data_IF_640298434773
#
_entry.id   IF_640298434773
#
_cell.length_a   1.000
_cell.length_b   1.000
_cell.length_c   1.000
_cell.angle_alpha   90.00
_cell.angle_beta   90.00
_cell.angle_gamma   90.00
#
_symmetry.space_group_name_H-M   'P 1'
#
loop_
_entity.id
_entity.type
_entity.pdbx_description
1 polymer ?
#
# COMPACT_ATOMS: atom_id res chain seq x y z
N UNK A 1 0.80 6.92 15.54
CA UNK A 1 -0.21 6.60 14.62
C UNK A 1 -1.68 7.00 15.34
N UNK A 2 -2.12 7.74 14.44
CA UNK A 2 -3.71 8.21 14.56
C UNK A 2 -5.07 7.35 14.56
N UNK A 3 -6.00 7.32 15.14
CA UNK A 3 -6.38 6.22 15.09
C UNK A 3 -7.48 6.23 13.88
N UNK A 4 -7.69 7.26 12.91
CA UNK A 4 -8.50 6.90 11.33
C UNK A 4 -7.36 5.89 10.85
N UNK A 5 -6.20 6.54 11.00
CA UNK A 5 -5.33 5.58 9.63
C UNK A 5 -4.98 4.41 9.81
N UNK A 6 -4.84 4.04 11.53
CA UNK A 6 -5.38 2.77 11.79
C UNK A 6 -6.20 1.93 11.25
N UNK A 7 -7.05 2.36 11.94
CA UNK A 7 -9.12 1.34 10.87
C UNK A 7 -8.71 1.61 9.40
N UNK A 8 -8.20 2.93 8.25
CA UNK A 8 -7.73 2.09 6.92
C UNK A 8 -6.93 1.19 6.68
N UNK A 9 -5.79 1.40 7.26
CA UNK A 9 -4.69 0.47 7.02
C UNK A 9 -4.79 -1.16 7.81
N UNK A 10 -5.70 -1.23 8.11
CA UNK A 10 -6.29 -2.50 9.26
C UNK A 10 -7.32 -3.19 8.28
N UNK A 11 -8.16 -2.17 7.75
CA UNK A 11 -8.95 -2.66 6.69
C UNK A 11 -8.29 -3.13 5.33
N UNK A 12 -7.36 -2.71 4.74
CA UNK A 12 -6.79 -3.28 3.88
C UNK A 12 -6.31 -4.64 3.94
N UNK A 13 -5.62 -4.79 5.33
CA UNK A 13 -4.47 -5.94 5.99
C UNK A 13 -5.49 -6.75 6.42
N UNK A 14 -6.53 -7.04 6.68
CA UNK A 14 -7.46 -7.71 6.58
C UNK A 14 -8.87 -8.17 5.45
N UNK A 15 -8.45 -9.01 5.19
CA UNK A 15 -9.09 -9.85 3.85
C UNK A 15 -10.77 -9.96 3.88
N UNK A 16 -10.57 -10.30 5.66
CA UNK A 16 -12.47 -10.12 5.72
C UNK A 16 -13.29 -9.58 5.28
N UNK A 17 -12.60 -7.70 5.86
CA UNK A 17 -13.27 -6.73 5.45
C UNK A 17 -13.24 -6.42 3.76
N UNK A 18 -12.96 -7.10 2.89
CA UNK A 18 -12.83 -7.05 1.32
C UNK A 18 -13.85 -7.85 0.90
N UNK A 19 -13.91 -8.94 1.91
CA UNK A 19 -15.05 -10.27 0.83
C UNK A 19 -16.21 -9.50 0.79
N UNK A 20 -16.69 -8.38 1.47
CA UNK A 20 -17.78 -7.84 0.68
C UNK A 20 -17.75 -7.04 -0.09
N UNK A 21 -16.66 -6.77 -0.95
CA UNK A 21 -16.74 -6.14 -2.25
C UNK A 21 -16.85 -6.94 -3.07
N UNK A 22 -17.74 -7.56 -3.63
CA UNK A 22 -17.89 -8.64 -5.36
C UNK A 22 -16.65 -8.20 -5.97
N UNK A 23 -15.99 -9.47 -6.45
CA UNK A 23 -15.14 -9.58 -7.14
C UNK A 23 -13.82 -9.60 -6.53
N UNK A 24 -13.72 -9.92 -5.63
CA UNK A 24 -12.17 -10.11 -4.48
C UNK A 24 -11.95 -11.35 -4.21
N UNK A 25 -13.05 -11.61 -3.73
CA UNK A 25 -13.69 -13.03 -3.56
C UNK A 25 -13.41 -14.48 -4.09
N UNK A 26 -13.53 -14.35 -5.81
CA UNK A 26 -12.63 -15.70 -6.80
C UNK A 26 -11.74 -15.84 -6.77
N UNK A 27 -10.90 -15.46 -5.84
CA UNK A 27 -9.24 -15.41 -6.26
C UNK A 27 -8.76 -16.61 -4.75
N UNK A 28 -8.73 -17.72 -5.41
CA UNK A 28 -8.19 -18.71 -4.60
C UNK A 28 -7.05 -18.66 -3.51
N UNK A 29 -7.17 -19.49 -2.76
CA UNK A 29 -6.51 -19.29 -1.49
C UNK A 29 -5.13 -18.96 -1.22
N UNK A 30 -4.50 -19.19 -2.37
CA UNK A 30 -2.79 -18.85 -2.33
C UNK A 30 -2.69 -17.40 -3.38
N UNK A 31 -3.50 -17.02 -4.12
CA UNK A 31 -3.60 -15.96 -5.04
C UNK A 31 -3.51 -14.38 -3.73
N UNK A 32 -2.94 -13.73 -4.06
CA UNK A 32 -2.68 -11.70 -3.98
C UNK A 32 -3.64 -11.53 -4.45
N UNK A 33 -4.94 -11.14 -3.65
CA UNK A 33 -5.83 -9.84 -3.38
C UNK A 33 -5.14 -8.55 -3.57
N UNK A 34 -4.20 -8.29 -2.55
CA UNK A 34 -4.03 -6.74 -2.38
C UNK A 34 -2.53 -6.94 -1.95
N UNK A 35 -1.94 -5.62 -3.04
CA UNK A 35 -0.64 -5.47 -2.33
C UNK A 35 0.11 -4.17 -2.31
N UNK A 36 1.04 -3.84 -1.31
CA UNK A 36 0.92 -2.66 -0.82
C UNK A 36 2.36 -2.08 -0.16
N UNK A 37 2.55 -0.90 -0.07
CA UNK A 37 3.80 -0.42 0.52
C UNK A 37 3.13 0.37 2.01
N UNK A 38 4.12 0.76 2.80
CA UNK A 38 3.75 1.29 4.28
C UNK A 38 5.51 1.83 4.53
N UNK A 39 4.94 3.34 4.45
CA UNK A 39 6.19 4.17 4.72
C UNK A 39 6.26 4.76 5.76
N UNK A 40 7.48 4.98 6.39
CA UNK A 40 7.55 5.63 7.89
C UNK A 40 8.53 6.87 7.09
N UNK A 41 8.03 8.41 7.56
CA UNK A 41 8.07 9.12 7.06
C UNK A 41 8.79 10.59 8.14
N UNK A 42 10.10 11.07 8.04
CA UNK A 42 10.03 12.39 9.00
C UNK A 42 9.32 13.13 8.78
N UNK A 43 8.54 13.78 9.87
CA UNK A 43 7.86 15.20 9.89
C UNK A 43 8.26 16.19 10.74
N UNK A 44 10.02 16.57 11.04
CA UNK A 44 10.45 17.30 12.09
C UNK A 44 11.05 16.65 12.90
N UNK A 45 10.06 16.24 13.91
CA UNK A 45 10.51 15.34 15.60
C UNK A 45 9.71 14.06 15.81
N UNK A 46 8.37 14.42 14.94
CA UNK A 46 7.05 13.16 14.98
C UNK A 46 7.46 11.85 13.82
N UNK A 47 7.10 11.36 13.46
CA UNK A 47 6.69 10.00 12.95
C UNK A 47 5.75 9.68 12.01
N UNK A 48 5.70 10.10 10.85
CA UNK A 48 4.31 9.73 10.42
C UNK A 48 3.98 8.62 9.02
N UNK A 49 2.90 8.56 8.46
CA UNK A 49 2.40 6.90 7.92
C UNK A 49 2.15 7.54 6.77
N UNK A 50 2.60 6.83 5.29
CA UNK A 50 1.97 6.63 4.44
C UNK A 50 1.44 5.26 4.18
N UNK A 51 0.44 4.45 3.76
CA UNK A 51 0.24 3.52 3.30
C UNK A 51 -0.68 3.55 1.68
N UNK A 52 0.26 3.14 1.14
CA UNK A 52 -0.86 2.38 -0.65
C UNK A 52 -1.01 1.30 -0.78
N UNK A 53 -2.52 0.71 -1.26
CA UNK A 53 -2.55 -0.05 -1.18
C UNK A 53 -3.38 -0.06 -2.64
N UNK A 54 -3.38 -1.76 -2.99
CA UNK A 54 -3.97 -1.90 -4.32
C UNK A 54 -4.74 -3.21 -4.30
N UNK A 55 -5.74 -3.43 -4.81
CA UNK A 55 -6.73 -4.80 -5.22
C UNK A 55 -6.26 -5.20 -6.38
N UNK A 56 -7.06 -6.53 -6.44
CA UNK A 56 -6.45 -7.65 -8.05
C UNK A 56 -8.03 -6.73 -9.12
N UNK A 57 -8.55 -5.98 -8.70
CA UNK A 57 -9.51 -5.10 -9.83
C UNK A 57 -8.73 -3.76 -10.20
N UNK A 58 -7.50 -3.31 -9.84
CA UNK A 58 -7.11 -2.31 -10.26
C UNK A 58 -7.25 -1.08 -8.91
N UNK A 59 -8.07 -1.34 -8.27
CA UNK A 59 -8.33 0.08 -7.58
C UNK A 59 -7.04 0.09 -7.16
N UNK A 60 -6.92 1.75 -6.58
CA UNK A 60 -5.34 1.54 -5.81
C UNK A 60 -5.74 2.92 -4.59
N UNK A 61 -5.62 2.96 -3.06
CA UNK A 61 -5.58 3.93 -2.54
C UNK A 61 -4.30 4.50 -1.75
N UNK A 62 -4.63 5.17 -1.38
CA UNK A 62 -3.63 5.94 -0.95
C UNK A 62 -3.91 6.74 0.58
N UNK A 63 -3.57 6.43 1.87
CA UNK A 63 -3.60 7.02 3.08
C UNK A 63 -2.68 7.89 3.88
N UNK A 64 -2.48 8.90 4.61
CA UNK A 64 -1.36 9.41 5.34
C UNK A 64 -2.08 10.05 5.94
N UNK A 65 -0.83 10.02 7.02
CA UNK A 65 -1.14 11.02 8.55
C UNK A 65 -0.96 12.29 8.14
N UNK A 66 -1.84 13.45 8.98
CA UNK A 66 -1.82 14.56 8.72
C UNK A 66 -2.32 15.43 9.90
N UNK A 67 -1.99 16.64 10.09
CA UNK A 67 -2.27 17.34 11.24
C UNK A 67 -3.74 17.87 11.65
N UNK A 68 -4.81 17.04 10.24
CA UNK A 68 -6.02 17.61 10.66
C UNK A 68 -6.97 16.98 11.82
N UNK A 69 -8.00 17.19 11.91
CA UNK A 69 -9.25 16.52 12.98
C UNK A 69 -8.85 15.20 13.09
N UNK A 70 -9.04 14.45 11.72
CA UNK A 70 -9.23 13.17 11.56
C UNK A 70 -7.93 12.81 11.92
N UNK A 71 -6.71 13.32 11.38
CA UNK A 71 -5.66 12.48 11.13
C UNK A 71 -5.40 12.18 10.01
N UNK A 72 -6.27 11.75 9.19
CA UNK A 72 -5.94 11.01 7.85
C UNK A 72 -6.01 12.17 6.86
N UNK A 73 -5.62 12.09 5.59
CA UNK A 73 -5.61 12.27 4.01
C UNK A 73 -5.84 11.17 3.53
N UNK A 74 -6.12 11.18 2.49
CA UNK A 74 -6.14 10.27 0.78
C UNK A 74 -6.27 10.25 0.03
N UNK A 75 -6.59 9.42 -0.68
CA UNK A 75 -6.99 9.33 -2.24
C UNK A 75 -7.48 8.35 -2.40
N UNK A 76 -8.54 7.81 -2.91
CA UNK A 76 -8.72 6.06 -3.75
C UNK A 76 -9.01 7.33 -5.31
N UNK A 77 -8.76 5.81 -6.10
CA UNK A 77 -8.40 6.33 -7.35
C UNK A 77 -8.16 4.55 -8.16
N UNK A 78 -8.40 4.42 -9.65
CA UNK A 78 -7.50 3.58 -10.12
C UNK A 78 -9.14 3.01 -11.36
N UNK A 79 -10.16 3.68 -10.87
CA UNK A 79 -10.88 3.75 -12.14
C UNK A 79 -11.01 4.55 -13.01
N UNK A 80 -11.05 3.48 -14.14
CA UNK A 80 -10.76 4.51 -15.74
C UNK A 80 -9.47 5.33 -16.07
N UNK A 81 -8.39 4.96 -15.11
CA UNK A 81 -7.15 5.52 -15.33
C UNK A 81 -6.20 4.03 -15.23
N UNK A 82 -5.92 3.40 -16.65
CA UNK A 82 -5.27 2.48 -17.58
C UNK A 82 -3.68 2.33 -16.80
N UNK A 83 -3.28 3.93 -16.76
CA UNK A 83 -1.96 3.52 -16.31
C UNK A 83 -1.66 2.94 -14.99
N UNK A 84 -2.57 3.24 -14.02
CA UNK A 84 -2.75 3.24 -12.80
C UNK A 84 -2.84 1.91 -12.79
N UNK A 85 -3.96 1.52 -13.14
CA UNK A 85 -4.43 -0.01 -13.21
C UNK A 85 -3.40 -0.91 -13.59
N UNK A 86 -2.68 -0.70 -14.95
CA UNK A 86 -1.43 -1.50 -15.27
C UNK A 86 0.12 -0.97 -14.29
N UNK A 87 0.24 -0.22 -13.59
CA UNK A 87 1.40 0.08 -12.25
C UNK A 87 0.28 -1.11 -11.32
N UNK A 88 -0.82 -0.97 -11.23
CA UNK A 88 -1.17 -1.83 -9.74
C UNK A 88 -0.95 -3.51 -10.36
N UNK A 89 -1.27 -3.56 -11.50
CA UNK A 89 -1.63 -4.77 -11.81
C UNK A 89 0.01 -5.58 -11.96
N UNK A 90 1.15 -5.22 -12.05
CA UNK A 90 2.30 -5.22 -12.13
C UNK A 90 3.15 -5.29 -11.05
N UNK A 91 2.42 -4.02 -9.94
CA UNK A 91 2.60 -4.43 -8.40
C UNK A 91 2.40 -5.85 -7.44
N UNK A 92 1.16 -5.95 -8.02
CA UNK A 92 0.38 -7.31 -7.42
C UNK A 92 1.14 -8.94 -8.29
N UNK A 93 1.92 -8.42 -9.22
CA UNK A 93 2.36 -9.65 -10.53
C UNK A 93 3.66 -9.94 -9.86
N UNK A 94 4.64 -9.05 -8.95
CA UNK A 94 5.98 -8.77 -8.43
C UNK A 94 5.55 -9.46 -6.78
N UNK A 95 4.88 -8.90 -5.97
CA UNK A 95 4.47 -9.20 -4.77
C UNK A 95 4.19 -10.63 -5.07
N UNK A 96 3.31 -11.58 -5.88
CA UNK A 96 2.92 -12.61 -5.77
C UNK A 96 4.34 -13.36 -5.86
N UNK A 97 5.21 -13.16 -6.83
CA UNK A 97 6.85 -13.82 -6.77
C UNK A 97 7.37 -13.67 -5.79
N UNK A 98 7.22 -12.59 -4.96
CA UNK A 98 7.96 -12.29 -3.70
C UNK A 98 7.82 -13.10 -2.01
N UNK A 99 6.73 -13.67 -1.67
CA UNK A 99 5.78 -14.15 -1.03
C UNK A 99 6.84 -14.98 -0.27
N UNK A 100 7.64 -15.84 -0.96
CA UNK A 100 8.33 -16.43 -0.40
C UNK A 100 9.57 -16.30 0.14
N UNK A 101 10.06 -15.03 -0.14
CA UNK A 101 10.91 -14.72 0.61
C UNK A 101 10.22 -13.35 1.95
N UNK A 102 9.38 -13.58 1.59
CA UNK A 102 8.59 -13.00 3.05
C UNK A 102 8.58 -12.96 4.22
N UNK A 103 8.10 -12.78 5.43
CA UNK A 103 7.69 -13.67 6.79
C UNK A 103 6.16 -13.19 6.24
N UNK A 104 5.61 -14.40 7.07
CA UNK A 104 4.06 -14.80 6.76
C UNK A 104 3.46 -15.08 7.95
N UNK A 105 2.21 -14.52 8.35
CA UNK A 105 1.47 -14.41 9.43
C UNK A 105 -0.44 -14.83 9.08
N UNK A 106 -1.21 -15.13 9.51
CA UNK A 106 -2.53 -15.49 9.46
C UNK A 106 -3.04 -13.77 9.14
N UNK A 107 -3.82 -14.24 7.76
CA UNK A 107 -4.73 -12.53 7.45
C UNK A 107 -5.40 -12.11 8.44
N UNK A 108 -5.03 -10.84 8.65
CA UNK A 108 -5.80 -10.45 9.71
C UNK A 108 -4.64 -9.98 10.80
N UNK A 109 -3.94 -10.54 10.80
CA UNK A 109 -2.48 -10.16 12.02
C UNK A 109 -2.73 -8.74 11.74
N UNK A 110 -2.43 -8.11 13.29
CA UNK A 110 -2.63 -6.95 13.23
C UNK A 110 -0.59 -6.04 13.62
N UNK A 111 -0.21 -6.13 12.48
CA UNK A 111 1.21 -5.49 12.56
C UNK A 111 1.51 -4.14 12.63
N UNK A 112 2.43 -3.87 14.12
CA UNK A 112 2.65 -2.56 13.76
C UNK A 112 3.75 -1.51 12.64
N UNK A 113 3.26 -0.71 12.63
CA UNK A 113 3.77 0.14 11.62
C UNK A 113 5.37 0.19 11.52
N UNK A 114 5.63 0.56 10.80
CA UNK A 114 7.45 1.13 10.55
C UNK A 114 7.50 1.67 11.62
N UNK A 115 8.37 1.94 12.34
CA UNK A 115 8.69 2.83 13.75
C UNK A 115 10.05 3.89 13.08
N UNK A 116 10.73 3.45 12.31
CA UNK A 116 12.16 4.32 12.18
C UNK A 116 11.46 5.06 10.74
N UNK A 117 11.94 6.40 10.75
CA UNK A 117 11.68 7.21 9.66
C UNK A 117 12.82 6.63 8.41
N UNK A 118 12.53 6.44 7.00
CA UNK A 118 13.11 5.88 5.87
C UNK A 118 13.00 4.41 5.53
N UNK A 119 12.10 3.87 6.54
CA UNK A 119 11.72 2.39 6.64
C UNK A 119 10.41 2.12 5.77
N UNK A 120 10.55 1.09 5.14
CA UNK A 120 9.41 0.72 4.27
C UNK A 120 9.20 -0.73 4.62
N UNK A 121 7.50 -1.00 4.63
CA UNK A 121 7.01 -1.93 4.33
C UNK A 121 6.54 -2.42 3.09
N UNK A 122 6.76 -3.76 2.87
CA UNK A 122 6.10 -4.26 1.72
C UNK A 122 5.13 -5.12 2.28
N UNK A 123 3.88 -5.20 1.88
CA UNK A 123 3.01 -6.31 1.99
C UNK A 123 2.05 -6.75 0.63
N UNK A 124 1.91 -8.16 1.18
CA UNK A 124 0.96 -8.76 0.06
C UNK A 124 -0.57 -9.55 0.79
N UNK A 125 -1.84 -9.46 0.48
CA UNK A 125 -2.29 -10.30 1.36
C UNK A 125 -3.50 -11.09 0.40
N UNK A 126 -3.07 -12.80 0.55
CA UNK A 126 -4.08 -13.60 0.31
C UNK A 126 -5.36 -13.80 0.95
N UNK A 127 -6.45 -15.00 0.83
CA UNK A 127 -7.43 -14.96 1.40
C UNK A 127 -6.99 -15.25 3.71
N UNK A 128 -6.00 -16.37 3.56
CA UNK A 128 -5.66 -16.87 4.26
C UNK A 128 -4.04 -16.05 5.18
N UNK A 129 -3.26 -15.54 4.11
CA UNK A 129 -1.94 -15.17 4.71
C UNK A 129 -1.92 -13.89 4.13
N UNK A 130 -1.10 -13.09 5.00
CA UNK A 130 -0.35 -11.76 4.97
C UNK A 130 1.24 -12.06 5.03
N UNK A 131 1.58 -11.63 3.62
CA UNK A 131 2.94 -11.48 3.66
C UNK A 131 4.08 -10.51 3.94
N UNK A 132 4.64 -9.77 4.36
CA UNK A 132 5.28 -8.65 4.74
C UNK A 132 6.95 -8.81 5.23
N UNK A 133 7.61 -8.14 4.46
CA UNK A 133 8.96 -7.24 4.33
C UNK A 133 9.73 -6.07 4.49
N UNK A 134 10.35 -5.76 5.72
CA UNK A 134 10.40 -4.19 5.78
C UNK A 134 12.14 -3.76 5.26
N UNK A 135 12.40 -3.01 4.55
CA UNK A 135 14.02 -2.84 4.16
C UNK A 135 13.72 -1.22 4.34
N UNK A 136 14.95 -0.84 4.64
CA UNK A 136 15.60 0.68 4.27
C UNK A 136 15.33 1.20 3.00
N UNK A 137 14.60 2.53 2.72
CA UNK A 137 14.25 2.86 1.47
C UNK A 137 15.74 2.89 0.68
N UNK A 138 16.54 2.90 0.81
CA UNK A 138 17.84 3.66 0.25
C UNK A 138 18.43 2.16 -0.13
N UNK A 139 17.71 0.88 0.28
CA UNK A 139 18.07 -0.30 -0.18
C UNK A 139 17.38 -0.60 -1.38
N UNK A 140 15.79 -0.19 -1.28
CA UNK A 140 15.12 -0.76 -2.05
C UNK A 140 14.96 0.24 -3.40
N UNK A 141 15.82 1.25 -3.42
CA UNK A 141 16.34 1.78 -4.56
C UNK A 141 17.69 1.48 -5.03
N UNK A 142 18.44 0.22 -5.33
CA UNK A 142 19.40 -0.68 -5.97
C UNK A 142 18.01 -1.79 -6.52
N UNK A 143 18.29 -0.60 -8.20
CA UNK A 143 17.96 -2.31 -9.09
C UNK A 143 18.46 -3.30 -8.70
N UNK A 144 19.13 -4.06 -7.90
CA UNK A 144 20.06 -5.25 -7.92
C UNK A 144 19.20 -5.57 -6.67
N UNK A 145 18.20 -4.98 -5.90
CA UNK A 145 17.83 -5.52 -5.01
C UNK A 145 16.77 -6.68 -5.69
N UNK A 146 15.98 -7.74 -4.68
CA UNK A 146 15.05 -8.13 -5.51
C UNK A 146 13.96 -7.57 -5.72
N UNK A 147 13.30 -6.93 -4.03
CA UNK A 147 12.32 -6.30 -4.23
C UNK A 147 12.15 -4.90 -4.96
N UNK A 148 12.97 -4.45 -5.73
CA UNK A 148 13.22 -3.40 -6.64
C UNK A 148 11.93 -3.01 -7.64
N UNK A 149 11.91 -4.28 -8.11
CA UNK A 149 10.35 -4.26 -8.87
C UNK A 149 9.12 -3.41 -8.39
N UNK A 150 8.81 -4.62 -7.13
CA UNK A 150 8.12 -4.05 -6.59
C UNK A 150 7.52 -2.20 -5.89
N UNK A 151 8.71 -1.73 -5.45
CA UNK A 151 9.38 -1.05 -4.65
C UNK A 151 8.84 0.02 -6.05
N UNK A 152 9.42 -0.10 -7.09
CA UNK A 152 9.15 0.63 -8.09
C UNK A 152 8.30 1.11 -8.90
N UNK A 153 7.08 -0.11 -8.74
CA UNK A 153 5.69 0.14 -9.12
C UNK A 153 5.01 0.64 -8.37
N UNK A 154 5.05 0.57 -7.28
CA UNK A 154 4.87 1.02 -5.80
C UNK A 154 5.02 2.65 -6.25
N UNK A 155 5.79 3.14 -6.31
CA UNK A 155 6.44 4.56 -6.50
C UNK A 155 6.21 5.71 -7.52
N UNK A 156 6.19 4.73 -8.81
CA UNK A 156 5.03 4.79 -10.07
C UNK A 156 3.50 5.13 -9.63
N UNK A 157 3.09 3.77 -8.78
CA UNK A 157 1.47 4.15 -8.08
C UNK A 157 1.28 5.72 -7.61
N UNK A 158 2.42 5.75 -6.46
CA UNK A 158 2.18 7.17 -5.86
C UNK A 158 2.88 8.01 -7.01
N UNK A 159 2.85 8.39 -7.86
CA UNK A 159 3.67 9.10 -8.27
C UNK A 159 1.89 9.80 -9.21
N UNK A 160 1.36 9.03 -9.61
CA UNK A 160 -0.12 9.25 -10.08
C UNK A 160 -1.00 9.91 -8.82
N UNK A 161 -0.96 9.52 -7.97
CA UNK A 161 -1.36 10.18 -6.86
C UNK A 161 -1.26 11.44 -6.28
N UNK A 162 0.34 12.15 -6.59
CA UNK A 162 0.56 12.94 -6.52
C UNK A 162 0.30 13.92 -7.40
N UNK A 163 0.34 13.74 -8.58
CA UNK A 163 -0.15 14.28 -9.86
C UNK A 163 -1.86 14.71 -9.72
N UNK A 164 -2.17 13.95 -9.29
CA UNK A 164 -3.70 14.55 -9.35
C UNK A 164 -4.12 14.83 -8.43
N UNK A 165 -3.44 15.28 -7.05
CA UNK A 165 -3.44 16.35 -5.90
C UNK A 165 -3.02 17.45 -6.25
N UNK A 166 -2.20 18.03 -7.08
CA UNK A 166 -1.79 19.30 -8.16
C UNK A 166 -3.06 19.78 -8.72
N UNK A 167 -3.69 19.21 -9.44
CA UNK A 167 -4.74 19.66 -10.09
C UNK A 167 -5.96 20.07 -10.08
N UNK A 168 -6.05 19.51 -8.59
CA UNK A 168 -7.90 19.60 -7.80
C UNK A 168 -7.50 20.78 -6.90
N UNK A 169 -6.18 21.29 -6.54
CA UNK A 169 -5.54 22.57 -5.67
C UNK A 169 -5.69 24.03 -7.01
N UNK A 170 -5.57 24.16 -7.78
CA UNK A 170 -5.47 25.07 -8.91
C UNK A 170 -6.85 25.42 -9.13
N UNK A 171 -7.99 24.85 -8.95
CA UNK A 171 -9.11 25.16 -9.24
C UNK A 171 -10.12 25.54 -8.34
N UNK A 172 -9.70 26.06 -7.33
CA UNK A 172 -10.23 26.80 -6.32
C UNK A 172 -9.42 28.47 -6.13
N UNK A 173 -8.85 28.89 -6.85
CA UNK A 173 -8.48 29.82 -6.83
C UNK A 173 -8.62 31.16 -7.88
#
# INVERSE_FOLDING_TARGET
MKQSYANMRNFWLDIKNLENRKGIIEIGPDRIAVAGIEMALADGTVTKHLFLATNSLGDSSLYFENNSKSGLGGTIGGHGNEALQTAAAHMLAHASKLTACMQCEPAGTMLPAPSNPGWVRLFAVSNEKLFHAEFEETQLRDPQHPFYPFFAYSQQTLGFFRTQGAHTSSAQS
#
